data_IF_589623528610
#
_entry.id   IF_589623528610
#
_cell.length_a   1.000
_cell.length_b   1.000
_cell.length_c   1.000
_cell.angle_alpha   90.00
_cell.angle_beta   90.00
_cell.angle_gamma   90.00
#
_symmetry.space_group_name_H-M   'P 1'
#
loop_
_entity.id
_entity.type
_entity.pdbx_description
1 polymer ?
#
# COMPACT_ATOMS: atom_id res chain seq x y z
N UNK A 1 6.84 41.21 -13.75
CA UNK A 1 7.42 40.27 -13.68
C UNK A 1 7.33 39.15 -12.36
N UNK A 2 5.73 38.74 -12.14
CA UNK A 2 5.89 37.72 -11.28
C UNK A 2 6.81 36.59 -11.10
N UNK A 3 8.10 37.11 -11.41
CA UNK A 3 8.97 35.61 -11.04
C UNK A 3 8.90 35.09 -9.89
N UNK A 4 8.90 35.87 -8.51
CA UNK A 4 8.48 34.98 -7.09
C UNK A 4 6.91 33.94 -7.42
N UNK A 5 5.91 34.64 -8.09
CA UNK A 5 4.82 33.81 -7.79
C UNK A 5 4.63 32.66 -8.79
N UNK A 6 5.49 32.62 -9.32
CA UNK A 6 6.23 31.91 -10.94
C UNK A 6 6.65 31.12 -10.27
N UNK A 7 7.96 31.18 -9.66
CA UNK A 7 8.82 30.19 -8.06
C UNK A 7 7.80 29.34 -7.71
N UNK A 8 7.37 30.06 -6.51
CA UNK A 8 6.27 29.56 -5.69
C UNK A 8 5.36 28.34 -6.49
N UNK A 9 4.10 28.63 -7.48
CA UNK A 9 3.71 27.51 -8.06
C UNK A 9 4.13 26.78 -8.55
N UNK A 10 5.25 26.68 -9.51
CA UNK A 10 6.66 25.46 -9.65
C UNK A 10 7.02 24.78 -8.64
N UNK A 11 7.35 25.61 -7.73
CA UNK A 11 8.02 24.75 -6.51
C UNK A 11 6.81 23.73 -5.74
N UNK A 12 5.45 24.08 -5.47
CA UNK A 12 4.76 23.68 -5.46
C UNK A 12 3.77 22.96 -6.24
N UNK A 13 3.71 22.61 -7.00
CA UNK A 13 3.67 21.57 -8.17
C UNK A 13 4.64 20.82 -8.67
N UNK A 14 5.88 20.68 -7.84
CA UNK A 14 6.88 19.71 -7.66
C UNK A 14 6.84 19.22 -6.63
N UNK A 15 6.85 19.54 -5.43
CA UNK A 15 6.52 18.89 -4.43
C UNK A 15 5.01 17.96 -4.34
N UNK A 16 4.26 18.45 -5.17
CA UNK A 16 3.25 17.77 -5.23
C UNK A 16 3.32 16.76 -5.90
N UNK A 17 4.29 16.44 -7.00
CA UNK A 17 4.32 15.68 -8.33
C UNK A 17 5.24 14.54 -7.18
N UNK A 18 5.95 14.93 -6.85
CA UNK A 18 6.81 14.00 -5.92
C UNK A 18 6.66 13.40 -4.63
N UNK A 19 5.45 14.12 -4.01
CA UNK A 19 4.46 13.53 -3.06
C UNK A 19 3.34 12.33 -3.63
N UNK A 20 3.34 12.58 -5.37
CA UNK A 20 2.53 11.82 -6.00
C UNK A 20 2.87 10.21 -6.07
N UNK A 21 4.32 10.26 -6.56
CA UNK A 21 5.56 9.41 -6.98
C UNK A 21 5.35 8.77 -5.79
N UNK A 22 6.28 9.39 -4.47
CA UNK A 22 6.20 8.38 -3.36
C UNK A 22 5.31 7.55 -3.41
N UNK A 23 3.64 8.19 -3.02
CA UNK A 23 2.80 7.24 -3.02
C UNK A 23 2.44 5.99 -3.89
N UNK A 24 2.54 6.47 -5.52
CA UNK A 24 3.13 5.48 -6.35
C UNK A 24 3.61 4.43 -6.16
N UNK A 25 5.27 4.85 -5.56
CA UNK A 25 6.20 3.92 -5.06
C UNK A 25 6.06 2.68 -4.34
N UNK A 26 5.35 3.39 -3.01
CA UNK A 26 5.01 2.97 -1.83
C UNK A 26 3.67 1.62 -2.40
N UNK A 27 2.61 1.88 -3.37
CA UNK A 27 2.13 0.99 -3.53
C UNK A 27 2.09 0.13 -4.53
N UNK A 28 3.47 0.25 -5.18
CA UNK A 28 3.85 -0.84 -6.09
C UNK A 28 4.29 -1.64 -5.32
N UNK A 29 5.55 -1.06 -4.37
CA UNK A 29 6.29 -1.65 -3.93
C UNK A 29 5.03 -2.95 -2.76
N UNK A 30 4.04 -2.36 -2.20
CA UNK A 30 2.93 -3.00 -1.36
C UNK A 30 2.49 -4.41 -2.68
N UNK A 31 1.86 -4.01 -4.06
CA UNK A 31 1.47 -5.06 -4.54
C UNK A 31 1.83 -6.01 -4.86
N UNK A 32 3.64 -5.65 -5.05
CA UNK A 32 4.58 -6.92 -4.96
C UNK A 32 4.71 -7.61 -4.24
N UNK A 33 4.95 -6.87 -3.01
CA UNK A 33 4.22 -7.54 -1.47
C UNK A 33 3.56 -8.74 -1.42
N UNK A 34 2.38 -8.42 -1.81
CA UNK A 34 0.99 -9.12 -1.57
C UNK A 34 1.19 -10.04 -2.79
N UNK A 35 1.80 -9.91 -4.16
CA UNK A 35 1.96 -11.16 -5.00
C UNK A 35 2.91 -12.01 -4.86
N UNK A 36 4.35 -11.60 -4.35
CA UNK A 36 4.85 -12.70 -3.58
C UNK A 36 4.30 -13.49 -2.84
N UNK A 37 3.86 -12.62 -1.69
CA UNK A 37 3.23 -13.23 -0.60
C UNK A 37 2.29 -14.59 -0.75
N UNK A 38 1.19 -14.15 -1.95
CA UNK A 38 0.26 -15.06 -3.37
C UNK A 38 1.61 -16.35 -3.86
N UNK A 39 2.15 -15.84 -4.67
CA UNK A 39 2.86 -17.27 -5.37
C UNK A 39 3.49 -18.22 -4.23
N UNK A 40 3.87 -17.57 -2.92
CA UNK A 40 4.30 -18.43 -1.80
C UNK A 40 3.35 -19.49 -1.56
N UNK A 41 1.97 -18.84 -0.78
CA UNK A 41 1.26 -19.56 -0.42
C UNK A 41 0.50 -20.45 -1.97
N UNK A 42 0.38 -20.21 -2.65
CA UNK A 42 0.08 -21.04 -3.78
C UNK A 42 0.94 -22.24 -3.96
N UNK A 43 2.24 -21.92 -3.54
CA UNK A 43 3.04 -23.56 -3.35
C UNK A 43 2.34 -24.83 -2.07
N UNK A 44 1.71 -24.02 -1.24
CA UNK A 44 1.52 -24.96 -0.46
C UNK A 44 0.19 -26.00 -0.65
N UNK A 45 0.39 -27.39 -0.34
CA UNK A 45 0.25 -28.68 -0.57
C UNK A 45 -1.54 -28.58 -0.53
N UNK A 46 -2.34 -27.56 -0.01
CA UNK A 46 -3.56 -27.67 0.34
C UNK A 46 -4.50 -25.96 -0.05
N UNK A 47 -3.37 -25.47 -1.15
CA UNK A 47 -4.19 -24.32 -1.44
C UNK A 47 -5.09 -24.53 -2.37
N UNK A 48 -7.16 -23.77 -1.86
CA UNK A 48 -7.90 -23.75 -2.37
C UNK A 48 -8.12 -22.45 -2.67
N UNK A 49 -8.59 -21.64 -3.43
CA UNK A 49 -8.94 -20.20 -3.63
C UNK A 49 -9.82 -19.43 -2.78
N UNK A 50 -11.40 -20.78 -2.84
CA UNK A 50 -12.09 -20.43 -2.04
C UNK A 50 -12.27 -21.21 -0.81
N UNK A 51 -11.12 -21.35 -0.13
CA UNK A 51 -11.30 -21.94 1.33
C UNK A 51 -11.27 -20.87 2.12
N UNK A 52 -11.75 -21.46 3.47
CA UNK A 52 -11.81 -20.60 4.72
C UNK A 52 -10.57 -19.60 5.03
N UNK A 53 -9.67 -20.76 5.58
CA UNK A 53 -8.15 -20.43 6.01
C UNK A 53 -7.54 -20.01 4.87
N UNK A 54 -7.85 -19.71 3.68
CA UNK A 54 -6.74 -19.33 2.48
C UNK A 54 -7.34 -17.46 2.66
N UNK A 55 -8.50 -16.86 2.38
CA UNK A 55 -9.51 -15.44 3.38
C UNK A 55 -8.94 -15.54 3.80
N UNK A 56 -8.71 -16.28 5.91
CA UNK A 56 -8.42 -15.81 6.94
C UNK A 56 -6.96 -15.63 7.29
N UNK A 57 -6.76 -16.41 6.12
CA UNK A 57 -4.88 -15.85 5.98
C UNK A 57 -4.33 -14.71 5.54
N UNK A 58 -4.86 -14.35 4.42
CA UNK A 58 -4.92 -13.21 3.87
C UNK A 58 -4.95 -11.88 4.48
N UNK A 59 -6.83 -12.08 5.10
CA UNK A 59 -7.10 -11.03 5.95
C UNK A 59 -6.18 -10.71 7.37
N UNK A 60 -6.04 -11.57 8.06
CA UNK A 60 -4.52 -11.61 9.13
C UNK A 60 -3.35 -10.95 8.55
N UNK A 61 -2.73 -11.15 7.31
CA UNK A 61 -1.62 -10.60 6.99
C UNK A 61 -2.15 -9.24 6.71
N UNK A 62 -3.14 -8.78 6.13
CA UNK A 62 -3.24 -7.25 5.87
C UNK A 62 -3.76 -6.70 7.24
N UNK A 63 -3.90 -6.99 8.04
CA UNK A 63 -4.74 -6.83 9.48
C UNK A 63 -2.89 -5.70 10.23
N UNK A 64 -1.83 -7.10 9.70
CA UNK A 64 -0.43 -6.83 10.37
C UNK A 64 0.16 -6.20 9.61
N UNK A 65 0.18 -6.04 8.19
CA UNK A 65 0.24 -4.82 7.57
C UNK A 65 0.42 -3.41 7.84
N UNK A 66 -1.58 -3.06 7.73
CA UNK A 66 -2.11 -1.70 8.25
C UNK A 66 -1.80 -1.37 9.33
N UNK A 67 -1.30 -2.43 10.95
CA UNK A 67 -1.25 -1.92 12.38
C UNK A 67 0.70 -1.38 12.08
N UNK A 68 1.60 -2.42 10.64
CA UNK A 68 3.12 -2.21 11.21
C UNK A 68 3.21 -0.10 10.20
N UNK A 69 2.10 -0.20 9.84
CA UNK A 69 2.60 0.93 8.65
C UNK A 69 1.98 2.36 9.58
N UNK A 70 0.24 1.78 9.84
CA UNK A 70 0.09 3.28 10.41
C UNK A 70 -0.25 3.25 11.77
N UNK A 71 0.42 2.41 13.58
CA UNK A 71 0.20 2.28 14.29
C UNK A 71 -0.88 1.47 14.66
N UNK A 72 -2.06 2.04 14.13
CA UNK A 72 -3.52 1.42 14.06
C UNK A 72 -4.17 -0.06 13.30
N UNK A 73 -5.24 -0.22 13.81
CA UNK A 73 -5.58 -1.53 13.15
C UNK A 73 -6.43 -0.82 11.92
N UNK A 74 -6.43 -2.02 10.80
CA UNK A 74 -7.71 -1.19 9.40
C UNK A 74 -9.08 -1.53 10.12
N UNK A 75 -9.55 -1.77 11.51
CA UNK A 75 -10.45 -1.40 12.47
C UNK A 75 -10.87 -0.31 12.70
N UNK A 76 -9.71 0.41 13.10
CA UNK A 76 -9.29 2.28 14.04
C UNK A 76 -9.68 2.65 12.93
N UNK A 77 -9.34 2.99 11.52
CA UNK A 77 -9.08 3.82 10.39
C UNK A 77 -10.43 3.97 9.74
N UNK A 78 -10.74 3.00 9.48
CA UNK A 78 -12.88 3.08 9.31
C UNK A 78 -13.86 3.78 10.30
N UNK A 79 -13.55 4.46 10.88
CA UNK A 79 -14.68 5.32 11.88
C UNK A 79 -15.14 6.72 11.36
#
# INVERSE_FOLDING_TARGET
MDDDRLKQEGARSRYFEELLQRIRDIRSSERNLYQKVTDIYATSIDYNNDAAITREFFATVQNKMHYAVHGQTAAEMIN
#
